data_IF_716382703391
#
_entry.id   IF_716382703391
#
_cell.length_a   1.000
_cell.length_b   1.000
_cell.length_c   1.000
_cell.angle_alpha   90.00
_cell.angle_beta   90.00
_cell.angle_gamma   90.00
#
_symmetry.space_group_name_H-M   'P 1'
#
loop_
_entity.id
_entity.type
_entity.pdbx_description
1 polymer ?
#
# COMPACT_ATOMS: atom_id res chain seq x y z
N UNK A 1 4.63 -10.68 -12.92
CA UNK A 1 3.97 -9.15 -11.85
C UNK A 1 4.97 -8.54 -11.55
N UNK A 2 6.03 -7.66 -11.90
CA UNK A 2 7.48 -7.44 -11.19
C UNK A 2 6.86 -6.27 -10.09
N UNK A 3 5.60 -5.73 -9.87
CA UNK A 3 5.46 -4.87 -8.73
C UNK A 3 4.59 -4.88 -8.03
N UNK A 4 4.62 -5.64 -6.88
CA UNK A 4 3.71 -5.98 -5.90
C UNK A 4 4.75 -5.70 -4.66
N UNK A 5 3.82 -4.83 -3.94
CA UNK A 5 3.81 -5.02 -2.04
C UNK A 5 2.78 -6.03 -1.72
N UNK A 6 3.41 -6.84 -1.39
CA UNK A 6 2.62 -8.28 -1.08
C UNK A 6 1.38 -7.44 0.13
N UNK A 7 0.57 -8.70 0.73
CA UNK A 7 -0.16 -8.42 1.51
C UNK A 7 0.25 -8.12 2.79
N UNK A 8 0.05 -7.40 4.02
CA UNK A 8 0.47 -7.61 4.82
C UNK A 8 -0.23 -6.56 6.30
N UNK A 9 0.14 -6.94 7.46
CA UNK A 9 -0.80 -6.08 8.46
C UNK A 9 0.37 -5.19 9.08
N UNK A 10 0.44 -4.30 9.95
CA UNK A 10 0.90 -3.55 10.81
C UNK A 10 -0.20 -3.42 12.20
N UNK A 11 0.65 -3.52 13.57
CA UNK A 11 0.20 -2.89 14.48
C UNK A 11 -0.29 -1.64 14.93
N UNK A 12 0.24 -0.35 13.76
CA UNK A 12 0.10 0.57 13.92
C UNK A 12 -0.72 0.72 12.30
N UNK A 13 -0.95 2.28 12.26
CA UNK A 13 -1.78 2.78 10.85
C UNK A 13 -0.32 2.93 9.83
N UNK A 14 -0.75 2.90 8.33
CA UNK A 14 0.29 3.26 7.97
C UNK A 14 -0.62 4.75 6.72
N UNK A 15 -0.24 5.34 5.90
CA UNK A 15 -0.32 6.36 5.24
C UNK A 15 0.57 5.71 3.85
N UNK A 16 -0.48 5.76 2.80
CA UNK A 16 0.39 5.64 1.60
C UNK A 16 0.27 6.62 0.57
N UNK A 17 0.81 7.61 -0.01
CA UNK A 17 0.69 8.95 -0.84
C UNK A 17 1.71 8.19 -2.41
N UNK A 18 0.28 8.27 -3.26
CA UNK A 18 1.02 7.70 -4.65
C UNK A 18 1.76 9.38 -4.88
N UNK A 19 3.04 8.88 -5.54
CA UNK A 19 3.80 10.30 -6.21
C UNK A 19 4.33 9.88 -7.40
N UNK A 20 4.26 8.52 -8.36
CA UNK A 20 4.27 8.38 -9.48
C UNK A 20 3.27 7.08 -10.14
N UNK A 21 2.55 6.87 -11.03
CA UNK A 21 2.26 6.07 -12.20
C UNK A 21 0.67 5.95 -11.11
N UNK A 22 0.25 4.82 -11.65
CA UNK A 22 -1.51 3.92 -11.07
C UNK A 22 -1.36 2.90 -10.71
N UNK A 23 -1.80 2.67 -9.59
CA UNK A 23 -1.59 1.11 -8.99
C UNK A 23 -3.12 0.77 -8.01
N UNK A 24 -2.90 -0.65 -8.24
CA UNK A 24 -4.11 -1.03 -7.61
C UNK A 24 -3.55 -1.61 -5.88
N UNK A 25 -4.64 -0.69 -5.06
CA UNK A 25 -4.27 -0.60 -3.80
C UNK A 25 -5.07 -2.07 -3.05
N UNK A 26 -4.69 -2.91 -2.18
CA UNK A 26 -5.32 -3.46 -1.77
C UNK A 26 -5.86 -3.04 -0.05
N UNK A 27 -6.87 -2.87 0.33
CA UNK A 27 -7.85 -2.54 1.55
C UNK A 27 -8.46 -3.55 1.97
N UNK A 28 -8.01 -4.21 3.03
CA UNK A 28 -9.18 -5.24 3.69
C UNK A 28 -9.80 -6.01 2.61
N UNK A 29 -11.11 -5.89 2.27
CA UNK A 29 -11.74 -6.81 1.16
C UNK A 29 -11.70 -5.86 0.28
N UNK A 30 -11.33 -4.87 0.14
CA UNK A 30 -11.44 -3.88 -1.30
C UNK A 30 -10.18 -3.69 -1.95
N UNK A 31 -10.63 -3.96 -3.54
CA UNK A 31 -9.62 -3.45 -4.38
C UNK A 31 -9.99 -1.59 -5.29
N UNK A 32 -8.61 -1.21 -5.22
CA UNK A 32 -9.22 0.24 -5.38
C UNK A 32 -8.48 0.50 -6.03
N UNK A 33 -8.16 0.56 -7.76
CA UNK A 33 -7.33 1.92 -8.58
C UNK A 33 -7.05 3.12 -7.71
N UNK A 34 -5.74 3.29 -7.58
CA UNK A 34 -5.20 4.84 -6.93
C UNK A 34 -4.06 5.50 -7.97
N UNK A 35 -4.27 6.63 -8.10
CA UNK A 35 -3.32 7.49 -8.92
C UNK A 35 -2.66 8.28 -8.15
N UNK A 36 -1.47 9.05 -9.03
CA UNK A 36 -0.75 10.51 -8.46
C UNK A 36 -1.28 11.57 -7.67
N UNK A 37 -1.15 11.66 -6.08
CA UNK A 37 -1.54 12.48 -5.52
C UNK A 37 -2.84 12.03 -4.60
N UNK A 38 -3.26 10.61 -5.01
CA UNK A 38 -4.39 9.99 -3.62
C UNK A 38 -3.88 9.64 -2.79
N UNK A 39 -4.03 9.09 -1.51
CA UNK A 39 -3.88 8.92 -0.45
C UNK A 39 -4.58 7.28 -0.13
N UNK A 40 -4.03 6.21 0.16
CA UNK A 40 -4.32 5.19 0.88
C UNK A 40 -3.90 5.27 2.44
N UNK A 41 -4.99 5.18 3.18
CA UNK A 41 -4.91 5.13 4.65
C UNK A 41 -5.28 3.71 5.33
N UNK A 42 -4.06 2.40 5.96
CA UNK A 42 -4.31 1.71 6.12
C UNK A 42 -4.51 1.63 7.90
N UNK A 43 -5.88 1.17 8.50
CA UNK A 43 -5.59 1.16 9.97
C UNK A 43 -4.91 0.16 10.65
N UNK A 44 -4.50 0.53 12.08
CA UNK A 44 -3.56 -1.27 12.40
C UNK A 44 -4.74 -2.22 12.23
N UNK A 45 -3.65 -3.57 12.29
CA UNK A 45 -4.56 -4.72 11.80
C UNK A 45 -5.32 -4.91 10.85
N UNK A 46 -5.88 -3.73 9.77
CA UNK A 46 -6.17 -4.14 8.44
C UNK A 46 -4.86 -4.23 7.19
N UNK A 47 -5.43 -5.50 6.46
CA UNK A 47 -4.51 -6.26 5.07
C UNK A 47 -4.77 -5.11 3.94
N UNK A 48 -3.53 -4.83 3.99
CA UNK A 48 -2.82 -3.78 2.87
C UNK A 48 -1.96 -3.89 1.72
N UNK A 49 -2.02 -3.65 1.21
CA UNK A 49 -0.88 -4.05 -0.55
C UNK A 49 -1.36 -3.22 -1.66
N UNK A 50 -0.23 -3.39 -2.39
CA UNK A 50 -0.51 -2.98 -3.94
C UNK A 50 0.16 -4.23 -4.43
N UNK A 51 -0.54 -3.54 -6.24
CA UNK A 51 -0.17 -3.98 -7.63
C UNK A 51 -0.11 -3.15 -8.43
N UNK A 52 1.33 -2.55 -8.91
CA UNK A 52 0.98 -2.32 -10.34
C UNK A 52 1.31 -3.28 -11.60
N UNK A 53 -0.03 -2.82 -12.74
CA UNK A 53 -0.30 -3.47 -13.47
C UNK A 53 0.17 -2.52 -14.88
N UNK A 54 0.68 -1.42 -14.66
CA UNK A 54 0.73 -0.80 -15.83
C UNK A 54 2.25 -0.90 -16.87
N UNK A 55 3.19 -1.49 -16.66
CA UNK A 55 4.16 -2.01 -16.84
C UNK A 55 5.16 -1.13 -17.00
N UNK A 56 4.82 0.67 -16.31
CA UNK A 56 5.59 1.89 -16.01
C UNK A 56 6.59 1.28 -14.48
N UNK A 57 7.12 2.68 -14.46
CA UNK A 57 7.53 2.46 -12.67
C UNK A 57 6.17 3.31 -11.96
N UNK A 58 6.34 3.22 -10.59
CA UNK A 58 4.62 3.53 -9.93
C UNK A 58 5.90 3.67 -8.82
N UNK A 59 5.47 4.83 -7.86
CA UNK A 59 5.93 5.02 -6.69
C UNK A 59 5.19 5.38 -5.56
N UNK A 60 5.05 5.52 -4.73
CA UNK A 60 4.29 5.24 -3.27
C UNK A 60 5.07 6.00 -1.86
N UNK A 61 4.96 6.67 -1.42
CA UNK A 61 5.86 7.29 0.08
C UNK A 61 4.71 6.50 1.27
N UNK A 62 5.36 5.60 2.01
CA UNK A 62 4.88 4.96 3.00
C UNK A 62 5.29 5.43 4.13
N UNK A 63 4.35 6.41 4.85
CA UNK A 63 4.42 6.95 6.62
C UNK A 63 3.80 6.45 7.28
N UNK A 64 4.68 6.01 8.59
CA UNK A 64 3.99 5.51 9.93
C UNK A 64 4.76 6.52 11.16
N UNK A 65 3.53 5.96 11.99
CA UNK A 65 4.25 7.08 13.43
C UNK A 65 4.55 6.52 13.98
N UNK A 66 5.51 5.72 13.53
CA UNK A 66 6.66 5.02 14.25
C UNK A 66 8.20 4.73 13.77
N UNK A 67 9.47 4.63 13.51
CA UNK A 67 10.45 4.13 13.63
C UNK A 67 10.67 3.05 13.44
N UNK A 68 9.74 2.08 13.65
CA UNK A 68 9.80 0.60 13.98
C UNK A 68 8.73 -0.13 13.21
N UNK A 69 8.96 -0.44 11.47
CA UNK A 69 7.67 -0.81 10.74
C UNK A 69 7.66 -2.43 11.02
N UNK A 70 6.86 -2.83 11.64
CA UNK A 70 6.66 -3.92 11.74
C UNK A 70 5.69 -4.65 11.23
N UNK A 71 5.95 -5.17 10.62
CA UNK A 71 5.48 -6.15 9.19
C UNK A 71 5.10 -7.63 9.86
N UNK A 72 3.65 -8.29 9.42
CA UNK A 72 3.30 -9.63 9.59
C UNK A 72 2.84 -10.12 7.94
N UNK A 73 3.31 -10.63 7.23
CA UNK A 73 2.63 -10.80 5.65
C UNK A 73 1.21 -11.96 6.01
N UNK A 74 0.54 -11.41 5.23
CA UNK A 74 -1.21 -12.69 4.92
C UNK A 74 -1.24 -12.61 3.72
N UNK A 75 -1.53 -13.25 3.54
CA UNK A 75 -2.74 -13.98 2.17
C UNK A 75 -3.78 -13.13 1.77
#
# INVERSE_FOLDING_TARGET
VDGVVPTHIHPTEEAMVILEGEMDAILGDEVITVGVGQTVLAPPGIRHGFVNRSGAPARVLAIFPTANMERTLVD
#
